data_IF_421334700109
#
_entry.id   IF_421334700109
#
_cell.length_a   1.000
_cell.length_b   1.000
_cell.length_c   1.000
_cell.angle_alpha   90.00
_cell.angle_beta   90.00
_cell.angle_gamma   90.00
#
_symmetry.space_group_name_H-M   'P 1'
#
loop_
_entity.id
_entity.type
_entity.pdbx_description
1 polymer ?
#
# COMPACT_ATOMS: atom_id res chain seq x y z
N UNK A 1 15.00 4.48 -15.05
CA UNK A 1 13.58 5.91 -14.43
C UNK A 1 13.11 5.57 -12.86
N UNK A 2 13.48 5.99 -12.06
CA UNK A 2 12.96 5.72 -11.16
C UNK A 2 11.37 6.09 -10.98
N UNK A 3 10.36 4.50 -10.64
CA UNK A 3 9.42 5.04 -10.05
C UNK A 3 9.11 5.97 -9.27
N UNK A 4 8.03 7.26 -9.34
CA UNK A 4 8.47 8.20 -8.67
C UNK A 4 7.28 7.76 -7.39
N UNK A 5 7.89 8.19 -6.26
CA UNK A 5 7.02 6.81 -5.09
C UNK A 5 6.76 8.01 -4.00
N UNK A 6 5.32 8.27 -3.98
CA UNK A 6 5.09 9.33 -2.81
C UNK A 6 4.17 8.39 -1.65
N UNK A 7 5.30 8.69 -0.20
CA UNK A 7 4.51 8.72 0.53
C UNK A 7 3.15 9.11 1.16
N UNK A 8 1.89 8.61 1.26
CA UNK A 8 1.20 9.02 2.05
C UNK A 8 1.06 8.94 3.47
N UNK A 9 1.19 7.70 3.78
CA UNK A 9 0.78 7.93 5.80
C UNK A 9 1.36 5.76 5.79
N UNK A 10 2.21 6.44 7.02
CA UNK A 10 2.85 5.21 7.71
C UNK A 10 2.08 4.66 8.99
N UNK A 11 2.00 3.28 9.17
CA UNK A 11 1.21 3.24 10.40
C UNK A 11 2.15 1.67 11.11
N UNK A 12 1.72 1.37 12.37
CA UNK A 12 2.47 0.32 13.02
C UNK A 12 1.50 -0.71 12.46
N UNK A 13 2.00 -1.69 12.49
CA UNK A 13 1.43 -3.02 12.18
C UNK A 13 1.35 -3.71 13.40
N UNK A 14 -0.13 -4.10 13.71
CA UNK A 14 -0.50 -4.04 15.27
C UNK A 14 -0.15 -6.03 15.10
N UNK A 15 0.41 -5.94 16.35
CA UNK A 15 1.46 -7.61 16.84
C UNK A 15 2.35 -7.86 16.44
N UNK A 16 2.83 -6.60 15.46
CA UNK A 16 4.47 -6.90 15.71
C UNK A 16 4.95 -6.09 16.50
N UNK A 17 6.29 -6.00 16.69
CA UNK A 17 7.74 -5.21 17.47
C UNK A 17 7.79 -4.36 17.03
N UNK A 18 8.19 -4.11 15.51
CA UNK A 18 8.56 -3.12 14.77
C UNK A 18 8.25 -3.45 13.41
N UNK A 19 6.86 -4.08 13.11
CA UNK A 19 6.33 -3.92 11.71
C UNK A 19 5.46 -2.77 11.61
N UNK A 20 5.42 -2.34 9.82
CA UNK A 20 4.53 -0.96 9.41
C UNK A 20 3.88 -1.96 8.34
N UNK A 21 2.75 -1.04 8.07
CA UNK A 21 1.56 -0.64 6.87
C UNK A 21 1.89 0.58 6.39
N UNK A 22 2.66 0.59 4.86
CA UNK A 22 2.45 1.76 4.52
C UNK A 22 2.01 2.31 3.29
N UNK A 23 1.24 3.23 2.98
CA UNK A 23 0.73 3.01 2.04
C UNK A 23 1.08 4.35 1.48
N UNK A 24 1.34 4.70 0.08
CA UNK A 24 1.49 4.98 -0.84
C UNK A 24 1.28 5.23 -2.57
N UNK A 25 1.18 6.57 -3.58
CA UNK A 25 1.10 6.79 -4.48
C UNK A 25 2.37 5.89 -5.49
N UNK A 26 2.42 5.52 -6.15
CA UNK A 26 3.82 4.97 -7.47
C UNK A 26 3.05 5.57 -8.68
N UNK A 27 3.76 6.69 -9.32
CA UNK A 27 3.63 6.57 -10.84
C UNK A 27 4.53 5.50 -11.41
N UNK A 28 3.60 5.44 -12.82
CA UNK A 28 3.95 4.89 -13.92
C UNK A 28 4.71 3.30 -13.28
N UNK A 29 3.88 2.78 -12.80
CA UNK A 29 4.40 1.31 -11.77
C UNK A 29 4.17 0.18 -12.88
N UNK A 30 4.11 0.43 -14.16
CA UNK A 30 4.09 -0.59 -14.89
C UNK A 30 4.48 0.01 -16.08
N UNK A 31 5.82 1.31 -16.12
CA UNK A 31 6.35 2.04 -17.08
C UNK A 31 5.35 3.08 -17.60
N UNK A 32 6.48 4.11 -18.50
CA UNK A 32 5.88 5.23 -18.88
C UNK A 32 4.54 5.45 -19.12
N UNK A 33 3.90 6.50 -19.02
CA UNK A 33 2.42 6.80 -19.24
C UNK A 33 1.31 5.97 -18.91
N UNK A 34 1.98 4.65 -18.25
CA UNK A 34 1.07 3.75 -16.89
C UNK A 34 0.25 4.64 -15.96
N UNK A 35 -1.13 4.49 -15.68
CA UNK A 35 -1.38 5.05 -14.48
C UNK A 35 -1.14 4.97 -13.43
N UNK A 36 -1.55 6.31 -12.67
CA UNK A 36 -0.51 6.05 -11.24
C UNK A 36 -1.57 4.50 -9.96
N UNK A 37 -0.79 4.36 -9.31
CA UNK A 37 -1.73 3.25 -8.21
C UNK A 37 -1.45 4.07 -7.10
N UNK A 38 -2.29 3.61 -6.03
CA UNK A 38 -2.30 3.29 -4.61
C UNK A 38 -1.75 2.01 -4.48
N UNK A 39 -0.55 2.16 -3.51
CA UNK A 39 -0.08 1.15 -3.04
C UNK A 39 0.07 0.34 -1.31
N UNK A 40 -0.57 -0.65 -1.10
CA UNK A 40 -0.36 -0.44 0.10
C UNK A 40 1.00 -2.16 0.31
N UNK A 41 1.87 -0.94 1.28
CA UNK A 41 2.68 -2.32 1.64
C UNK A 41 3.13 -2.94 3.24
N UNK A 42 3.35 -4.10 3.77
CA UNK A 42 3.29 -4.55 4.77
C UNK A 42 4.72 -5.35 4.88
N UNK A 43 4.77 -4.40 6.02
CA UNK A 43 6.67 -4.88 6.58
C UNK A 43 6.64 -5.42 7.67
N UNK A 44 6.88 -6.90 8.18
CA UNK A 44 7.20 -7.60 9.18
C UNK A 44 8.47 -6.85 10.19
N UNK A 45 9.21 -6.18 9.32
CA UNK A 45 10.12 -5.58 9.98
C UNK A 45 10.37 -4.06 9.63
N UNK A 46 10.17 -3.10 10.18
CA UNK A 46 9.42 -1.63 9.14
C UNK A 46 11.62 -1.29 9.24
N UNK A 47 12.89 -1.92 9.52
CA UNK A 47 13.77 -2.04 8.90
C UNK A 47 14.38 -1.90 7.63
N UNK A 48 13.35 -2.59 7.09
CA UNK A 48 13.43 -3.17 5.54
C UNK A 48 13.09 -2.07 4.96
N UNK A 49 13.90 -2.29 3.74
CA UNK A 49 13.73 -1.01 2.50
C UNK A 49 12.55 -1.21 1.30
N UNK A 50 12.33 -2.44 1.02
CA UNK A 50 10.96 -2.90 0.91
C UNK A 50 10.21 -3.86 1.69
N UNK A 51 8.96 -3.76 1.47
CA UNK A 51 8.02 -4.51 2.21
C UNK A 51 8.18 -5.87 1.72
N UNK A 52 7.92 -6.51 2.47
CA UNK A 52 7.44 -8.13 2.56
C UNK A 52 6.30 -8.30 1.57
N UNK A 53 5.40 -7.73 1.55
CA UNK A 53 4.04 -7.48 1.10
C UNK A 53 3.87 -6.67 0.18
N UNK A 54 3.23 -6.67 -1.06
CA UNK A 54 2.48 -5.37 -1.73
C UNK A 54 1.25 -5.56 -2.57
N UNK A 55 0.37 -4.41 -2.64
CA UNK A 55 -0.80 -4.39 -3.48
C UNK A 55 -0.80 -3.36 -3.92
N UNK A 56 -0.75 -3.12 -5.71
CA UNK A 56 -1.17 -2.35 -6.52
C UNK A 56 -2.89 -2.24 -6.59
N UNK A 57 -3.46 -0.89 -6.31
CA UNK A 57 -4.68 -0.72 -6.25
C UNK A 57 -5.07 0.44 -7.60
N UNK A 58 -5.77 0.07 -8.39
CA UNK A 58 -5.52 1.20 -9.44
C UNK A 58 -6.85 1.93 -8.78
N UNK A 59 -6.94 3.28 -9.41
CA UNK A 59 -7.76 4.84 -8.75
C UNK A 59 -9.25 4.67 -8.72
N UNK A 60 -9.61 4.32 -9.98
CA UNK A 60 -10.96 2.97 -10.33
C UNK A 60 -11.56 2.49 -9.08
N UNK A 61 -10.55 1.33 -8.45
CA UNK A 61 -10.65 0.78 -7.53
C UNK A 61 -10.50 1.03 -6.28
N UNK A 62 -10.13 1.91 -5.47
CA UNK A 62 -9.91 2.02 -4.29
C UNK A 62 -11.39 2.76 -3.49
N UNK A 63 -12.61 2.87 -4.06
CA UNK A 63 -13.47 3.31 -3.44
C UNK A 63 -14.34 1.85 -2.83
N UNK A 64 -14.18 0.71 -4.37
CA UNK A 64 -14.76 -0.25 -3.99
C UNK A 64 -13.72 -1.35 -3.14
N UNK A 65 -12.72 -1.26 -3.22
CA UNK A 65 -11.60 -1.73 -1.38
C UNK A 65 -11.89 -1.05 -0.43
N UNK A 66 -12.09 0.02 -0.07
CA UNK A 66 -12.44 0.50 0.95
C UNK A 66 -13.79 0.45 1.58
N UNK A 67 -14.71 -0.35 0.26
CA UNK A 67 -15.87 -0.23 1.14
C UNK A 67 -15.44 -1.88 1.39
N UNK A 68 -15.06 -2.97 0.50
CA UNK A 68 -14.60 -4.19 0.90
C UNK A 68 -13.71 -4.26 2.41
N UNK A 69 -12.81 -3.15 2.80
CA UNK A 69 -11.98 -3.73 4.01
C UNK A 69 -12.94 -3.12 5.18
N UNK A 70 -13.91 -2.46 5.17
CA UNK A 70 -15.05 -1.44 6.30
C UNK A 70 -16.05 -2.58 5.95
N UNK A 71 -16.28 -3.78 5.22
CA UNK A 71 -17.14 -4.80 5.57
C UNK A 71 -16.64 -6.01 6.29
N UNK A 72 -15.65 -6.22 5.77
CA UNK A 72 -14.66 -7.33 6.57
C UNK A 72 -14.32 -6.96 7.40
N UNK A 73 -14.00 -5.83 8.14
CA UNK A 73 -13.67 -5.52 9.49
C UNK A 73 -15.21 -5.65 10.35
N UNK A 74 -15.96 -5.70 9.82
CA UNK A 74 -17.82 -6.29 10.79
C UNK A 74 -16.89 -8.19 10.63
N UNK A 75 -16.74 -8.72 10.33
CA UNK A 75 -16.72 -10.07 9.83
C UNK A 75 -15.35 -10.64 10.60
N UNK A 76 -14.60 -9.96 11.58
CA UNK A 76 -13.25 -10.10 12.45
C UNK A 76 -13.57 -9.97 13.69
#
# INVERSE_FOLDING_TARGET
MAHRFKEIETMPLAGTENGKIEVAVIEEPYGAGSDPVASIGIFLNGSNEEPDWKVHIPKESIDGVIEALRKAKESL
#
